data_IF_875766398576
#
_entry.id   IF_875766398576
#
_cell.length_a   1.000
_cell.length_b   1.000
_cell.length_c   1.000
_cell.angle_alpha   90.00
_cell.angle_beta   90.00
_cell.angle_gamma   90.00
#
_symmetry.space_group_name_H-M   'P 1'
#
loop_
_entity.id
_entity.type
_entity.pdbx_description
1 polymer ?
#
# COMPACT_ATOMS: atom_id res chain seq x y z
N UNK A 1 -16.07 -3.18 -10.30
CA UNK A 1 -16.54 -2.68 -8.27
C UNK A 1 -15.91 -3.39 -7.61
N UNK A 2 -16.08 -4.66 -7.60
CA UNK A 2 -15.53 -5.62 -6.34
C UNK A 2 -14.43 -5.36 -6.08
N UNK A 3 -13.40 -4.75 -6.91
CA UNK A 3 -11.51 -4.62 -6.43
C UNK A 3 -11.05 -3.66 -5.92
N UNK A 4 -11.97 -2.47 -5.97
CA UNK A 4 -11.76 -1.27 -5.32
C UNK A 4 -12.78 -1.43 -3.94
N UNK A 5 -13.85 -1.81 -3.67
CA UNK A 5 -14.78 -2.29 -2.14
C UNK A 5 -13.15 -3.14 -1.21
N UNK A 6 -12.62 -4.20 -2.31
CA UNK A 6 -11.56 -4.86 -1.17
C UNK A 6 -10.28 -3.97 -1.12
N UNK A 7 -9.77 -3.15 -1.71
CA UNK A 7 -8.87 -1.87 -1.21
C UNK A 7 -9.48 -1.51 -0.67
N UNK A 8 -10.27 -0.50 -0.30
CA UNK A 8 -10.54 0.59 0.75
C UNK A 8 -11.11 -0.79 1.86
N UNK A 9 -11.71 -1.42 2.05
CA UNK A 9 -11.81 -2.36 3.29
C UNK A 9 -10.31 -2.51 3.96
N UNK A 10 -9.62 -3.18 3.18
CA UNK A 10 -8.31 -3.63 3.95
C UNK A 10 -7.59 -2.28 4.34
N UNK A 11 -7.89 -0.95 3.33
CA UNK A 11 -7.21 0.00 4.05
C UNK A 11 -7.86 0.69 5.24
N UNK A 12 -9.30 0.55 5.71
CA UNK A 12 -9.98 1.10 6.61
C UNK A 12 -9.46 -0.26 7.74
N UNK A 13 -9.58 -1.34 7.43
CA UNK A 13 -8.57 -2.15 8.48
C UNK A 13 -7.22 -1.85 8.96
N UNK A 14 -6.70 -1.38 8.25
CA UNK A 14 -4.92 -1.10 8.63
C UNK A 14 -5.22 0.46 9.36
N UNK A 15 -6.29 1.00 9.80
CA UNK A 15 -6.41 2.30 9.83
C UNK A 15 -5.38 3.20 9.31
N UNK A 16 -5.00 3.15 8.15
CA UNK A 16 -4.40 3.89 7.34
C UNK A 16 -5.11 5.13 6.89
N UNK A 17 -6.20 4.96 6.88
CA UNK A 17 -6.69 5.84 6.78
C UNK A 17 -6.82 7.69 7.74
N UNK A 18 -6.83 6.71 8.72
CA UNK A 18 -6.81 8.03 10.01
C UNK A 18 -5.00 8.49 9.88
N UNK A 19 -4.36 7.62 10.04
CA UNK A 19 -2.97 7.75 9.32
C UNK A 19 -2.19 8.77 8.48
N UNK A 20 -3.23 8.73 7.42
CA UNK A 20 -3.15 9.37 5.87
C UNK A 20 -3.28 10.85 6.22
N UNK A 21 -4.74 10.94 7.23
CA UNK A 21 -5.38 12.35 7.46
C UNK A 21 -4.32 13.08 8.18
N UNK A 22 -3.77 12.50 8.87
CA UNK A 22 -3.19 12.92 10.51
C UNK A 22 -1.47 13.47 9.41
N UNK A 23 -1.20 12.84 8.59
CA UNK A 23 -0.15 13.27 7.50
C UNK A 23 -0.57 14.59 6.72
N UNK A 24 -1.49 14.67 6.03
CA UNK A 24 -2.31 16.03 5.43
C UNK A 24 -1.96 16.68 6.42
N UNK A 25 -2.45 16.89 7.21
CA UNK A 25 -2.78 17.60 8.15
C UNK A 25 -1.36 18.32 9.18
N UNK A 26 -0.31 17.46 9.43
CA UNK A 26 0.98 18.03 9.84
C UNK A 26 1.10 18.31 8.68
N UNK A 27 1.50 17.59 7.64
CA UNK A 27 2.16 18.37 6.36
C UNK A 27 1.87 19.75 6.17
N UNK A 28 0.42 20.02 5.86
CA UNK A 28 0.06 21.41 5.77
C UNK A 28 0.64 22.29 7.21
N UNK A 29 0.67 21.98 8.42
CA UNK A 29 0.79 22.71 9.98
C UNK A 29 2.64 23.12 9.64
N UNK A 30 3.36 22.04 9.74
CA UNK A 30 4.22 21.98 9.42
C UNK A 30 5.41 23.04 8.81
N UNK A 31 4.01 22.92 7.18
CA UNK A 31 4.74 24.24 6.21
C UNK A 31 4.48 25.62 6.51
N UNK A 32 3.27 25.77 7.34
CA UNK A 32 3.18 26.75 8.00
C UNK A 32 3.70 27.47 9.00
N UNK A 33 3.93 26.64 9.75
CA UNK A 33 4.81 26.69 10.90
C UNK A 33 6.19 27.10 10.32
N UNK A 34 6.98 26.45 9.52
CA UNK A 34 8.43 26.86 8.96
C UNK A 34 8.67 28.27 7.81
N UNK A 35 7.08 28.54 7.28
CA UNK A 35 7.16 29.94 6.49
C UNK A 35 7.31 30.81 7.83
N UNK A 36 6.65 30.81 8.65
CA UNK A 36 6.31 31.72 9.91
C UNK A 36 8.14 31.86 10.61
N UNK A 37 8.92 31.04 11.02
CA UNK A 37 10.13 31.17 11.60
C UNK A 37 11.42 30.49 10.98
N UNK A 38 11.50 30.59 9.53
CA UNK A 38 12.30 30.87 8.41
C UNK A 38 12.23 31.85 8.16
N UNK A 39 13.55 32.52 8.61
CA UNK A 39 13.51 34.21 7.63
C UNK A 39 13.67 33.81 6.15
N UNK A 40 14.40 32.98 5.47
CA UNK A 40 14.79 32.48 4.38
C UNK A 40 13.76 32.28 2.93
N UNK A 41 12.29 31.88 4.06
CA UNK A 41 11.13 31.22 3.21
C UNK A 41 10.18 32.01 3.93
N UNK A 42 10.01 33.04 2.38
CA UNK A 42 9.80 34.43 2.42
C UNK A 42 8.03 34.00 1.81
N UNK A 43 7.22 32.95 1.25
CA UNK A 43 6.21 32.50 0.66
C UNK A 43 5.76 31.63 1.15
N UNK A 44 4.56 30.71 1.43
CA UNK A 44 3.88 29.56 1.56
C UNK A 44 4.56 28.27 0.82
N UNK A 45 4.44 28.86 -0.63
CA UNK A 45 4.59 27.76 -1.75
C UNK A 45 6.00 27.57 -1.65
N UNK A 46 7.23 27.94 -1.19
CA UNK A 46 8.06 27.65 -0.88
C UNK A 46 8.73 26.84 0.04
N UNK A 47 7.34 27.39 1.34
CA UNK A 47 7.76 26.13 2.70
C UNK A 47 6.89 24.77 2.44
N UNK A 48 5.76 25.05 1.20
CA UNK A 48 5.16 23.62 0.97
C UNK A 48 6.37 22.70 0.26
N UNK A 49 7.07 23.31 -0.95
CA UNK A 49 8.03 22.64 -1.42
C UNK A 49 8.98 22.20 -0.86
N UNK A 50 9.44 22.99 0.21
CA UNK A 50 10.76 22.50 1.27
C UNK A 50 9.94 20.90 1.87
N UNK A 51 8.68 21.57 2.94
CA UNK A 51 8.09 20.32 3.16
C UNK A 51 8.04 18.99 2.48
N UNK A 52 7.13 19.12 1.02
CA UNK A 52 7.35 18.16 0.17
C UNK A 52 8.55 17.37 -0.25
N UNK A 53 9.53 17.95 -0.68
CA UNK A 53 11.12 17.66 -1.20
C UNK A 53 11.89 17.06 0.30
N UNK A 54 10.99 17.45 1.65
CA UNK A 54 11.95 16.69 2.94
C UNK A 54 11.37 15.56 2.93
N UNK A 55 9.91 15.65 3.14
CA UNK A 55 8.76 14.28 3.14
C UNK A 55 9.16 12.99 2.33
N UNK A 56 9.33 13.69 0.91
CA UNK A 56 9.42 13.16 0.21
C UNK A 56 10.91 12.13 0.19
N UNK A 57 11.81 12.38 0.82
CA UNK A 57 13.52 11.94 1.05
C UNK A 57 13.88 12.48 -0.42
N UNK A 58 13.77 13.59 -0.64
CA UNK A 58 14.61 13.96 -2.32
C UNK A 58 15.37 14.95 -2.03
N UNK A 59 15.21 16.23 -0.89
CA UNK A 59 15.96 16.82 -0.61
C UNK A 59 16.83 17.50 -1.69
N UNK A 60 16.09 18.49 -2.60
CA UNK A 60 17.26 19.51 -3.49
C UNK A 60 17.57 20.07 -2.90
N UNK A 61 17.80 20.79 -1.89
CA UNK A 61 18.58 21.45 -0.87
C UNK A 61 18.67 23.05 -1.49
N UNK A 62 17.73 23.32 -2.04
CA UNK A 62 17.49 25.40 -2.71
C UNK A 62 16.59 25.57 -1.91
N UNK A 63 15.52 24.80 -1.21
CA UNK A 63 15.57 25.40 0.54
C UNK A 63 15.58 24.97 1.42
N UNK A 64 16.51 26.03 2.46
CA UNK A 64 16.96 25.12 3.70
C UNK A 64 16.48 25.14 5.01
N UNK A 65 15.85 24.79 6.12
CA UNK A 65 15.82 25.21 7.55
C UNK A 65 17.00 25.33 8.11
N UNK A 66 17.02 26.68 8.60
CA UNK A 66 17.98 27.09 9.50
C UNK A 66 17.97 27.08 10.97
N UNK A 67 16.66 27.24 11.83
CA UNK A 67 16.40 27.11 12.67
C UNK A 67 16.34 25.81 13.77
N UNK A 68 16.33 25.82 14.77
CA UNK A 68 16.29 24.99 15.60
C UNK A 68 15.05 23.81 15.48
N UNK A 69 13.93 24.83 15.49
CA UNK A 69 12.38 24.33 15.72
C UNK A 69 12.26 23.68 14.46
N UNK A 70 12.29 24.18 13.33
CA UNK A 70 12.14 23.68 12.04
C UNK A 70 12.92 22.52 11.54
N UNK A 71 14.43 22.16 11.97
CA UNK A 71 14.74 20.72 11.69
C UNK A 71 14.19 19.85 12.61
N UNK A 72 13.92 20.18 13.70
CA UNK A 72 12.80 19.07 14.84
C UNK A 72 11.37 18.20 14.00
N UNK A 73 10.98 20.12 13.08
CA UNK A 73 9.36 19.34 12.65
C UNK A 73 10.10 18.82 11.20
N UNK A 74 11.11 19.11 10.23
CA UNK A 74 11.65 18.19 9.49
C UNK A 74 11.23 17.08 10.03
N UNK A 75 12.60 16.94 10.71
CA UNK A 75 12.72 15.12 11.10
C UNK A 75 11.52 14.77 11.62
N UNK A 76 10.35 15.28 12.36
CA UNK A 76 9.33 14.71 12.68
C UNK A 76 8.04 14.78 11.22
N UNK A 77 8.42 15.37 10.13
CA UNK A 77 6.93 15.12 9.27
C UNK A 77 7.61 14.39 7.99
N UNK A 78 9.59 14.09 8.26
CA UNK A 78 10.21 13.02 7.70
C UNK A 78 10.32 11.58 7.90
N UNK A 79 10.19 11.47 8.95
CA UNK A 79 9.70 10.09 10.07
C UNK A 79 7.81 9.38 10.03
N UNK A 80 7.39 10.76 9.69
CA UNK A 80 6.56 10.11 9.54
C UNK A 80 5.25 9.79 8.22
N UNK A 81 6.02 10.54 7.41
CA UNK A 81 6.15 10.05 5.83
C UNK A 81 6.62 8.82 5.72
N UNK A 82 8.12 8.56 6.11
CA UNK A 82 8.57 7.11 5.73
C UNK A 82 7.43 6.02 6.44
N UNK A 83 7.30 6.31 8.08
CA UNK A 83 6.39 5.52 8.09
C UNK A 83 5.21 5.11 7.02
N UNK A 84 4.09 6.17 6.76
CA UNK A 84 3.14 6.55 5.54
C UNK A 84 3.61 5.65 4.63
N UNK A 85 4.80 5.80 4.25
CA UNK A 85 5.40 5.19 2.58
C UNK A 85 5.31 3.63 2.87
N UNK A 86 5.85 3.30 4.51
CA UNK A 86 5.60 1.57 4.36
C UNK A 86 4.73 0.83 4.39
N UNK A 87 3.68 2.24 5.00
CA UNK A 87 2.25 1.36 5.31
C UNK A 87 1.49 1.17 4.19
N UNK A 88 1.83 2.28 3.19
CA UNK A 88 1.03 2.11 1.78
C UNK A 88 1.64 1.28 0.93
N UNK A 89 3.01 0.83 1.74
CA UNK A 89 3.16 -0.24 0.18
C UNK A 89 2.94 -1.90 0.96
N UNK A 90 2.66 -1.87 1.75
CA UNK A 90 2.12 -3.04 2.84
C UNK A 90 0.52 -3.40 3.04
N UNK A 91 -0.03 -2.27 2.54
CA UNK A 91 -1.51 -2.13 2.45
C UNK A 91 -1.29 -2.68 0.41
N UNK A 92 -0.31 -2.30 -0.11
CA UNK A 92 -0.86 -2.78 -1.58
C UNK A 92 -0.41 -4.61 -1.55
N UNK A 93 0.86 -5.10 -0.73
CA UNK A 93 0.67 -6.40 -1.16
C UNK A 93 -0.36 -7.04 -0.38
N UNK A 94 -0.61 -6.72 0.59
CA UNK A 94 -1.43 -7.10 1.51
C UNK A 94 -2.98 -7.37 0.49
N UNK A 95 -3.49 -7.06 -0.21
CA UNK A 95 -4.17 -6.96 -1.42
C UNK A 95 -3.94 -7.68 -2.69
N UNK A 96 -2.70 -7.73 -3.28
CA UNK A 96 -2.26 -8.51 -3.78
C UNK A 96 -2.07 -10.05 -3.52
N UNK A 97 -1.59 -10.09 -2.13
CA UNK A 97 -1.61 -11.36 -1.80
C UNK A 97 -3.26 -12.13 -1.33
N UNK A 98 -3.62 -11.02 -1.12
CA UNK A 98 -5.56 -11.55 -0.63
C UNK A 98 -6.44 -11.92 -2.24
N UNK A 99 -5.75 -11.09 -3.46
CA UNK A 99 -5.78 -11.76 -4.52
C UNK A 99 -5.64 -13.18 -5.40
N UNK A 100 -4.43 -13.18 -4.91
CA UNK A 100 -3.62 -14.37 -5.02
C UNK A 100 -4.42 -15.88 -4.02
N UNK A 101 -4.72 -15.65 -3.19
CA UNK A 101 -5.33 -16.48 -2.13
C UNK A 101 -6.55 -16.82 -2.33
N UNK A 102 -7.40 -16.00 -3.31
CA UNK A 102 -8.41 -16.08 -3.16
C UNK A 102 -8.87 -16.82 -5.04
N UNK A 103 -7.67 -16.56 -5.42
CA UNK A 103 -7.87 -17.50 -6.88
C UNK A 103 -7.48 -18.82 -6.70
N UNK A 104 -6.52 -18.92 -5.92
CA UNK A 104 -6.41 -20.26 -4.95
C UNK A 104 -7.29 -21.31 -4.62
N UNK A 105 -8.14 -20.55 -3.69
CA UNK A 105 -9.48 -21.20 -3.10
C UNK A 105 -10.42 -21.35 -4.34
N UNK A 106 -10.67 -20.93 -5.09
CA UNK A 106 -11.58 -21.03 -6.15
C UNK A 106 -11.27 -21.97 -6.83
N UNK A 107 -10.18 -22.36 -7.19
CA UNK A 107 -9.26 -23.43 -8.21
C UNK A 107 -9.57 -24.81 -7.07
N UNK A 108 -9.44 -24.34 -5.74
CA UNK A 108 -9.33 -25.95 -5.15
C UNK A 108 -10.87 -26.31 -4.57
N UNK A 109 -11.45 -25.34 -4.66
CA UNK A 109 -13.46 -25.85 -4.37
C UNK A 109 -13.73 -25.95 -5.91
N UNK A 110 -13.27 -25.37 -7.15
CA UNK A 110 -13.55 -26.39 -8.26
C UNK A 110 -13.72 -27.60 -8.22
N UNK A 111 -11.87 -27.72 -8.11
CA UNK A 111 -11.72 -29.11 -8.12
C UNK A 111 -11.87 -29.98 -7.01
N UNK A 112 -12.88 -30.21 -6.20
CA UNK A 112 -13.15 -30.85 -5.13
C UNK A 112 -14.53 -30.77 -5.39
N UNK A 113 -15.22 -30.12 -6.07
CA UNK A 113 -16.79 -29.89 -6.59
C UNK A 113 -16.54 -30.74 -7.82
N UNK A 114 -15.65 -30.93 -8.41
CA UNK A 114 -15.51 -31.88 -9.59
C UNK A 114 -14.86 -33.33 -9.12
N UNK A 115 -14.53 -33.79 -7.96
CA UNK A 115 -14.22 -34.41 -7.30
C UNK A 115 -15.13 -35.13 -6.85
N UNK A 116 -16.04 -34.51 -6.02
CA UNK A 116 -17.67 -35.24 -5.36
C UNK A 116 -18.28 -35.45 -6.73
N UNK A 117 -18.20 -34.77 -8.05
CA UNK A 117 -19.30 -35.70 -9.28
C UNK A 117 -18.51 -36.51 -10.06
N UNK A 118 -17.82 -37.13 -9.61
CA UNK A 118 -17.10 -37.60 -10.85
C UNK A 118 -17.61 -38.37 -11.55
N UNK A 119 -18.68 -38.93 -10.83
CA UNK A 119 -19.60 -40.24 -11.50
C UNK A 119 -20.54 -39.66 -12.95
N UNK A 120 -20.43 -38.22 -12.57
CA UNK A 120 -21.29 -37.44 -13.88
C UNK A 120 -20.80 -36.62 -14.86
N UNK A 121 -19.33 -36.65 -14.97
CA UNK A 121 -18.37 -36.29 -15.59
C UNK A 121 -18.41 -36.82 -16.67
N UNK A 122 -18.22 -36.11 -17.78
CA UNK A 122 -17.95 -36.96 -19.54
C UNK A 122 -16.70 -37.35 -19.14
N UNK A 123 -16.05 -38.12 -20.08
CA UNK A 123 -14.88 -38.55 -20.82
C UNK A 123 -13.61 -37.33 -20.87
N UNK A 124 -14.17 -36.48 -21.24
CA UNK A 124 -13.21 -35.45 -22.03
C UNK A 124 -12.70 -34.61 -20.24
N UNK A 125 -13.90 -33.97 -19.69
CA UNK A 125 -13.73 -33.37 -18.79
C UNK A 125 -12.94 -34.16 -17.38
N UNK A 126 -13.21 -35.58 -17.09
CA UNK A 126 -12.36 -36.50 -17.00
C UNK A 126 -10.69 -36.62 -16.80
N UNK A 127 -10.74 -36.57 -18.51
CA UNK A 127 -9.10 -37.02 -18.88
C UNK A 127 -8.52 -35.04 -18.39
N UNK A 128 -9.18 -34.00 -18.35
CA UNK A 128 -8.67 -32.75 -18.15
C UNK A 128 -8.16 -32.80 -16.31
N UNK A 129 -9.21 -33.33 -15.61
CA UNK A 129 -8.92 -33.43 -14.36
C UNK A 129 -7.85 -34.46 -14.09
N UNK A 130 -7.30 -35.59 -14.83
CA UNK A 130 -6.54 -36.23 -14.70
C UNK A 130 -5.52 -35.96 -14.98
N UNK A 131 -4.95 -35.26 -15.91
CA UNK A 131 -3.71 -33.75 -17.02
C UNK A 131 -3.62 -33.06 -16.07
N UNK A 132 -4.55 -32.64 -15.09
CA UNK A 132 -4.13 -31.41 -13.72
C UNK A 132 -3.59 -32.01 -12.63
N UNK A 133 -4.03 -33.34 -12.17
CA UNK A 133 -3.60 -33.74 -11.18
C UNK A 133 -2.07 -34.44 -11.24
N UNK A 134 -2.01 -34.57 -12.79
CA UNK A 134 -0.50 -35.02 -12.91
C UNK A 134 0.60 -33.90 -13.39
N UNK A 135 0.10 -32.76 -13.78
CA UNK A 135 0.48 -31.80 -13.54
C UNK A 135 1.31 -31.41 -11.94
N UNK A 136 0.08 -31.28 -11.16
CA UNK A 136 0.09 -31.09 -9.55
C UNK A 136 1.03 -31.81 -8.96
N UNK A 137 1.10 -33.50 -9.10
CA UNK A 137 1.87 -34.39 -8.88
C UNK A 137 3.45 -34.27 -9.29
N UNK A 138 3.11 -33.48 -10.56
CA UNK A 138 5.17 -33.33 -11.12
C UNK A 138 5.84 -31.87 -10.28
N UNK A 139 4.52 -31.22 -9.85
CA UNK A 139 5.44 -30.05 -8.94
C UNK A 139 5.77 -29.84 -8.34
N UNK A 140 5.40 -31.60 -6.98
CA UNK A 140 5.25 -31.58 -5.78
C UNK A 140 6.32 -32.83 -5.42
N UNK A 141 6.39 -33.68 -6.57
CA UNK A 141 7.89 -34.58 -6.71
C UNK A 141 8.94 -33.59 -6.86
#
# INVERSE_FOLDING_TARGET
>A
MKKLRLFFTVVKRCKADKITIGLIISFFAVSLIIMYVEPQINNYGDALWYTFTSASTIGFGDEVVTTTLSRFLTVFITLFALVWTAIFSGVIVTVYLEVIERTAKETTTQFIDKLEHLSELDKSELQELENKVVEIRKKYN
#
